data_IF_465524901249
#
_entry.id   IF_465524901249
#
_cell.length_a   1.000
_cell.length_b   1.000
_cell.length_c   1.000
_cell.angle_alpha   90.00
_cell.angle_beta   90.00
_cell.angle_gamma   90.00
#
_symmetry.space_group_name_H-M   'P 1'
#
loop_
_entity.id
_entity.type
_entity.pdbx_description
1 polymer ?
#
# COMPACT_ATOMS: atom_id res chain seq x y z
N UNK A 1 -32.76 -18.41 -7.27
CA UNK A 1 -34.62 -18.64 -7.25
C UNK A 1 -34.86 -18.79 -5.72
N UNK A 2 -34.67 -20.04 -5.08
CA UNK A 2 -34.68 -20.69 -4.05
C UNK A 2 -34.98 -19.27 -2.45
N UNK A 3 -33.55 -18.49 -2.48
CA UNK A 3 -33.43 -17.54 -1.19
C UNK A 3 -34.25 -16.42 -1.25
N UNK A 4 -34.23 -16.27 -2.55
CA UNK A 4 -35.30 -14.84 -2.75
C UNK A 4 -36.92 -15.32 -2.68
N UNK A 5 -37.28 -16.69 -2.92
CA UNK A 5 -39.18 -16.70 -2.92
C UNK A 5 -39.31 -17.23 -1.06
N UNK A 6 -37.74 -17.72 -0.45
CA UNK A 6 -37.88 -17.90 0.93
C UNK A 6 -37.76 -16.82 1.58
N UNK A 7 -37.27 -15.62 1.33
CA UNK A 7 -37.38 -14.53 2.30
C UNK A 7 -38.58 -13.32 1.62
N UNK A 8 -39.17 -13.99 0.66
CA UNK A 8 -40.25 -13.21 0.58
C UNK A 8 -41.40 -13.89 0.43
N UNK A 9 -41.33 -15.01 1.02
CA UNK A 9 -42.75 -16.19 1.98
C UNK A 9 -42.80 -15.63 3.17
N UNK A 10 -41.65 -16.42 3.75
CA UNK A 10 -41.22 -15.58 5.27
C UNK A 10 -42.17 -14.18 5.69
N UNK A 11 -41.80 -13.14 4.86
CA UNK A 11 -41.41 -11.85 5.41
C UNK A 11 -43.19 -11.64 5.08
N UNK A 12 -43.75 -12.29 3.96
CA UNK A 12 -45.40 -12.11 3.93
C UNK A 12 -46.22 -12.95 5.21
N UNK A 13 -45.30 -13.98 5.26
CA UNK A 13 -45.81 -14.64 6.64
C UNK A 13 -45.71 -13.64 8.19
N UNK A 14 -44.70 -13.30 8.43
CA UNK A 14 -44.56 -12.72 9.22
C UNK A 14 -45.58 -11.00 9.35
N UNK A 15 -45.73 -10.65 7.94
CA UNK A 15 -46.72 -9.78 7.77
C UNK A 15 -48.37 -9.78 8.46
N UNK A 16 -48.47 -11.23 8.02
CA UNK A 16 -49.67 -11.79 8.59
C UNK A 16 -49.87 -11.89 9.61
N UNK A 17 -48.79 -12.54 10.28
CA UNK A 17 -48.68 -12.61 11.92
C UNK A 17 -48.97 -11.68 12.38
N UNK A 18 -48.34 -10.49 12.33
CA UNK A 18 -48.87 -9.01 12.79
C UNK A 18 -49.74 -8.39 12.89
N UNK A 19 -50.61 -8.68 11.74
CA UNK A 19 -51.40 -8.01 11.33
C UNK A 19 -52.87 -9.06 12.51
N UNK A 20 -52.66 -10.27 12.46
CA UNK A 20 -53.10 -11.26 13.51
C UNK A 20 -53.28 -10.73 14.83
N UNK A 21 -51.55 -10.45 15.25
CA UNK A 21 -51.35 -9.88 16.80
C UNK A 21 -52.23 -8.86 16.76
N UNK A 22 -52.16 -7.69 16.03
CA UNK A 22 -52.90 -6.45 16.00
C UNK A 22 -54.16 -6.20 16.78
N UNK A 23 -54.81 -7.69 16.27
CA UNK A 23 -56.34 -8.12 16.66
C UNK A 23 -56.22 -8.40 17.96
N UNK A 24 -55.32 -8.60 19.16
CA UNK A 24 -55.44 -9.12 20.30
C UNK A 24 -55.14 -7.73 20.80
N UNK A 25 -56.20 -7.64 22.01
CA UNK A 25 -56.27 -6.37 22.98
C UNK A 25 -55.24 -5.67 23.97
N UNK A 26 -54.89 -6.81 25.00
CA UNK A 26 -53.42 -7.06 25.51
C UNK A 26 -52.40 -7.91 24.95
N UNK A 27 -51.27 -7.44 25.57
CA UNK A 27 -49.85 -8.07 25.45
C UNK A 27 -50.26 -9.69 25.75
N UNK A 28 -50.52 -10.04 26.88
CA UNK A 28 -50.81 -11.44 27.59
C UNK A 28 -51.50 -11.87 25.87
N UNK A 29 -53.28 -11.56 25.37
CA UNK A 29 -53.21 -12.33 24.62
C UNK A 29 -52.10 -12.61 23.10
N UNK A 30 -51.49 -11.80 23.08
CA UNK A 30 -50.48 -11.73 21.92
C UNK A 30 -49.56 -13.08 21.92
N UNK A 31 -48.89 -13.68 23.59
CA UNK A 31 -47.72 -14.22 23.90
C UNK A 31 -49.08 -15.53 24.16
N UNK A 32 -50.07 -16.06 24.88
CA UNK A 32 -50.94 -16.73 24.24
C UNK A 32 -51.37 -17.57 22.56
N UNK A 33 -51.17 -16.35 21.80
CA UNK A 33 -51.56 -16.83 20.66
C UNK A 33 -50.27 -17.43 20.02
N UNK A 34 -48.77 -16.31 20.06
CA UNK A 34 -47.66 -17.24 20.02
C UNK A 34 -47.67 -18.49 20.31
N UNK A 35 -47.88 -18.72 21.64
CA UNK A 35 -47.94 -20.14 22.55
C UNK A 35 -48.65 -21.13 22.07
N UNK A 36 -49.13 -21.18 21.10
CA UNK A 36 -50.74 -21.64 20.18
C UNK A 36 -49.55 -22.95 19.72
N UNK A 37 -50.03 -24.14 19.72
CA UNK A 37 -49.20 -25.27 18.79
C UNK A 37 -49.36 -24.90 17.12
N UNK A 38 -50.31 -24.67 16.88
CA UNK A 38 -50.39 -23.72 15.16
C UNK A 38 -49.60 -22.69 14.90
N UNK A 39 -49.39 -21.92 15.97
CA UNK A 39 -48.41 -20.99 15.78
C UNK A 39 -46.97 -21.36 15.70
N UNK A 40 -46.68 -21.97 16.82
CA UNK A 40 -45.13 -22.41 17.14
C UNK A 40 -44.95 -23.69 15.62
N UNK A 41 -46.08 -24.45 14.89
CA UNK A 41 -45.39 -25.48 14.15
C UNK A 41 -45.72 -24.92 12.87
N UNK A 42 -46.15 -23.87 12.99
CA UNK A 42 -46.11 -23.02 11.45
C UNK A 42 -44.77 -22.24 11.25
N UNK A 43 -44.40 -21.50 12.47
CA UNK A 43 -42.77 -21.08 12.37
C UNK A 43 -41.85 -21.91 12.35
N UNK A 44 -42.23 -22.97 12.64
CA UNK A 44 -41.50 -23.99 12.65
C UNK A 44 -41.42 -24.85 11.31
N UNK A 45 -41.79 -24.54 10.32
CA UNK A 45 -41.80 -24.65 9.17
C UNK A 45 -40.77 -23.95 8.45
N UNK A 46 -40.14 -22.45 8.92
CA UNK A 46 -38.92 -21.96 8.32
C UNK A 46 -37.81 -22.36 8.76
N UNK A 47 -37.02 -23.10 7.99
CA UNK A 47 -35.49 -23.28 8.41
C UNK A 47 -34.46 -22.07 8.59
N UNK A 48 -35.27 -21.39 9.33
CA UNK A 48 -33.93 -20.01 8.98
C UNK A 48 -32.32 -19.96 9.20
N UNK A 49 -31.63 -21.55 9.93
CA UNK A 49 -30.33 -21.59 9.76
C UNK A 49 -29.95 -21.72 8.28
N UNK A 50 -30.64 -23.04 7.50
CA UNK A 50 -30.35 -23.46 6.20
C UNK A 50 -30.23 -21.75 5.39
N UNK A 51 -31.06 -21.12 5.48
CA UNK A 51 -31.03 -20.23 4.98
C UNK A 51 -30.35 -18.58 5.10
N UNK A 52 -29.83 -18.61 6.44
CA UNK A 52 -28.63 -17.76 6.43
C UNK A 52 -27.84 -18.04 6.09
N UNK A 53 -27.30 -19.60 6.08
CA UNK A 53 -25.98 -20.73 5.60
C UNK A 53 -25.82 -20.61 3.78
N UNK A 54 -26.96 -19.93 3.19
CA UNK A 54 -27.01 -20.26 1.97
C UNK A 54 -26.72 -18.56 1.66
N UNK A 55 -27.35 -17.33 2.31
CA UNK A 55 -26.92 -16.19 2.61
C UNK A 55 -25.62 -15.75 2.95
N UNK A 56 -24.79 -16.76 3.72
CA UNK A 56 -23.59 -16.00 4.24
C UNK A 56 -22.82 -16.94 3.14
N UNK A 57 -22.83 -17.86 2.44
CA UNK A 57 -22.10 -18.32 1.06
C UNK A 57 -22.55 -17.61 0.21
N UNK A 58 -23.33 -17.30 -0.11
CA UNK A 58 -23.93 -16.34 -1.48
C UNK A 58 -22.98 -14.89 -1.41
N UNK A 59 -22.85 -14.04 0.07
CA UNK A 59 -22.51 -12.92 0.41
C UNK A 59 -20.74 -13.41 0.42
N UNK A 60 -20.39 -13.98 1.31
CA UNK A 60 -19.04 -14.26 1.41
C UNK A 60 -18.14 -14.73 0.74
N UNK A 61 -18.68 -15.37 -0.80
CA UNK A 61 -18.06 -16.37 -1.93
C UNK A 61 -17.36 -14.53 -2.61
N UNK A 62 -18.51 -13.70 -2.63
CA UNK A 62 -17.98 -12.79 -3.41
C UNK A 62 -16.66 -11.78 -2.88
N UNK A 63 -16.36 -11.44 -1.64
CA UNK A 63 -15.48 -11.16 -1.05
C UNK A 63 -14.25 -11.90 -1.52
N UNK A 64 -14.30 -13.02 -1.31
CA UNK A 64 -13.34 -14.33 -1.07
C UNK A 64 -12.89 -14.60 -2.85
N UNK A 65 -13.72 -14.62 -3.81
CA UNK A 65 -13.37 -13.97 -5.33
C UNK A 65 -12.96 -12.90 -5.56
N UNK A 66 -12.86 -12.06 -4.91
CA UNK A 66 -11.75 -10.83 -5.30
C UNK A 66 -10.70 -10.14 -4.03
N UNK A 67 -10.81 -11.08 -3.35
CA UNK A 67 -9.57 -10.50 -2.74
C UNK A 67 -8.22 -11.99 -3.29
N UNK A 68 -8.97 -12.85 -4.04
CA UNK A 68 -7.82 -13.99 -5.02
C UNK A 68 -7.04 -12.94 -6.28
N UNK A 69 -7.79 -11.79 -7.02
CA UNK A 69 -7.09 -10.90 -7.46
C UNK A 69 -7.18 -9.07 -6.95
N UNK A 70 -5.90 -9.29 -6.34
CA UNK A 70 -5.70 -8.01 -5.55
C UNK A 70 -5.86 -6.69 -6.73
N UNK A 71 -5.47 -6.83 -7.80
CA UNK A 71 -4.92 -5.77 -8.65
C UNK A 71 -5.54 -5.67 -9.47
N UNK A 72 -7.19 -6.65 -9.73
CA UNK A 72 -8.08 -6.22 -10.49
C UNK A 72 -8.77 -4.60 -9.86
N UNK A 73 -8.98 -4.19 -11.24
CA UNK A 73 -9.97 -2.95 -10.95
C UNK A 73 -11.51 -3.10 -11.03
N UNK A 74 -12.25 -2.41 -9.55
CA UNK A 74 -13.40 -2.12 -9.18
C UNK A 74 -13.86 -1.87 -10.82
N UNK A 75 -15.15 -1.73 -10.68
CA UNK A 75 -16.17 -1.44 -12.10
C UNK A 75 -16.91 -0.19 -11.38
N UNK A 76 -16.84 0.16 -10.63
CA UNK A 76 -18.18 0.88 -9.35
C UNK A 76 -16.69 2.57 -9.36
N UNK A 77 -17.40 3.86 -8.84
CA UNK A 77 -16.78 4.91 -8.78
C UNK A 77 -15.99 5.07 -7.42
N UNK A 78 -16.55 4.56 -6.53
CA UNK A 78 -16.02 4.28 -4.66
C UNK A 78 -14.72 4.00 -4.48
N UNK A 79 -14.51 2.49 -5.10
CA UNK A 79 -13.00 2.09 -4.76
C UNK A 79 -12.51 1.91 -5.86
N UNK A 80 -11.67 1.89 -5.44
CA UNK A 80 -10.03 1.56 -6.65
C UNK A 80 -10.05 0.45 -7.16
N UNK A 81 -10.12 -0.62 -6.10
CA UNK A 81 -10.17 -2.04 -6.14
C UNK A 81 -11.06 -2.81 -5.69
N UNK A 82 -11.33 -4.04 -7.09
CA UNK A 82 -12.40 -5.16 -6.64
C UNK A 82 -12.84 -5.51 -4.96
N UNK A 83 -11.41 -5.94 -4.65
CA UNK A 83 -11.87 -6.31 -3.29
C UNK A 83 -12.21 -5.50 -2.30
N UNK A 84 -12.32 -4.21 -2.92
CA UNK A 84 -12.68 -3.24 -1.66
C UNK A 84 -14.04 -2.48 -2.01
N UNK A 85 -14.77 -2.74 -3.29
CA UNK A 85 -15.68 -3.04 -4.01
C UNK A 85 -16.46 -3.94 -3.50
N UNK A 86 -15.98 -5.54 -3.45
CA UNK A 86 -16.77 -6.68 -3.62
C UNK A 86 -16.94 -7.04 -2.03
N UNK A 87 -16.08 -6.09 -0.72
CA UNK A 87 -16.53 -5.72 0.64
C UNK A 87 -17.78 -4.75 1.15
N UNK A 88 -17.28 -4.02 0.48
CA UNK A 88 -18.04 -2.67 0.80
C UNK A 88 -19.91 -3.45 0.19
N UNK A 89 -19.51 -3.76 -0.95
CA UNK A 89 -21.37 -4.53 -1.75
C UNK A 89 -21.91 -5.86 -0.56
N UNK A 90 -20.64 -6.95 -0.11
CA UNK A 90 -21.07 -7.60 0.50
C UNK A 90 -21.43 -7.05 1.88
N UNK A 91 -20.84 -6.02 2.66
CA UNK A 91 -21.37 -5.27 3.70
C UNK A 91 -22.60 -4.99 3.30
N UNK A 92 -23.14 -4.11 2.74
CA UNK A 92 -24.58 -3.46 2.10
C UNK A 92 -25.40 -4.91 1.75
N UNK A 93 -25.70 -5.58 0.95
CA UNK A 93 -25.97 -6.96 1.04
C UNK A 93 -26.40 -7.85 2.27
N UNK A 94 -25.93 -7.83 3.69
CA UNK A 94 -26.32 -8.04 4.49
C UNK A 94 -27.43 -7.62 4.96
N UNK A 95 -27.66 -6.62 4.90
CA UNK A 95 -28.60 -5.39 5.15
C UNK A 95 -29.72 -5.27 4.21
N UNK A 96 -29.56 -5.82 2.83
CA UNK A 96 -30.37 -5.61 1.66
C UNK A 96 -31.98 -6.11 2.37
N UNK A 97 -32.89 -5.29 1.77
CA UNK A 97 -34.53 -5.62 2.10
C UNK A 97 -34.88 -6.91 1.48
N UNK A 98 -34.31 -7.79 0.35
CA UNK A 98 -34.51 -9.21 -0.21
C UNK A 98 -33.21 -10.14 0.14
N UNK A 99 -32.43 -9.52 1.29
CA UNK A 99 -31.70 -10.48 1.97
C UNK A 99 -32.41 -10.95 3.53
N UNK A 100 -32.12 -9.67 4.46
CA UNK A 100 -32.45 -9.43 5.40
C UNK A 100 -33.68 -9.89 6.39
N UNK A 101 -33.70 -10.37 7.12
CA UNK A 101 -34.37 -11.10 8.01
C UNK A 101 -34.15 -10.80 9.60
N UNK A 102 -35.46 -9.70 10.36
CA UNK A 102 -34.92 -9.46 11.50
C UNK A 102 -34.95 -11.20 12.87
N UNK A 103 -35.44 -11.88 12.60
CA UNK A 103 -34.38 -12.95 13.40
C UNK A 103 -33.57 -13.43 13.55
N UNK A 104 -33.05 -12.92 12.10
CA UNK A 104 -31.28 -12.88 11.75
C UNK A 104 -30.43 -11.80 12.09
N UNK A 105 -31.31 -10.94 12.57
CA UNK A 105 -30.02 -9.48 13.07
C UNK A 105 -28.52 -9.71 13.46
N UNK A 106 -28.80 -10.55 14.68
CA UNK A 106 -27.45 -10.75 15.21
C UNK A 106 -26.43 -11.57 14.53
N UNK A 107 -26.90 -12.50 13.47
CA UNK A 107 -26.08 -13.42 12.30
C UNK A 107 -25.85 -12.29 11.42
N UNK A 108 -26.66 -11.91 10.70
CA UNK A 108 -26.26 -10.42 9.93
C UNK A 108 -24.62 -9.50 10.38
N UNK A 109 -25.40 -9.10 11.91
CA UNK A 109 -24.16 -8.18 12.17
C UNK A 109 -23.06 -8.76 12.08
N UNK A 110 -22.64 -10.56 13.06
CA UNK A 110 -21.82 -11.30 13.14
C UNK A 110 -21.05 -11.18 11.86
N UNK A 111 -21.98 -11.44 10.49
CA UNK A 111 -21.27 -11.49 9.30
C UNK A 111 -20.85 -10.39 8.44
N UNK A 112 -21.27 -9.19 8.92
CA UNK A 112 -20.76 -7.79 8.81
C UNK A 112 -19.09 -7.48 9.34
N UNK A 113 -19.01 -7.87 10.48
CA UNK A 113 -17.89 -8.31 11.15
C UNK A 113 -17.00 -8.97 10.92
N UNK A 114 -17.15 -10.65 10.60
CA UNK A 114 -16.43 -11.52 9.75
C UNK A 114 -15.77 -10.93 8.54
N UNK A 115 -16.57 -10.06 7.86
CA UNK A 115 -16.12 -9.81 6.44
C UNK A 115 -14.94 -8.65 6.81
N UNK A 116 -15.17 -7.99 7.63
CA UNK A 116 -14.27 -6.72 8.12
C UNK A 116 -12.88 -7.96 8.33
N UNK A 117 -13.35 -8.33 9.50
CA UNK A 117 -12.02 -9.42 9.72
C UNK A 117 -11.37 -10.00 8.67
N UNK A 118 -12.34 -10.79 7.73
CA UNK A 118 -11.86 -11.47 6.64
C UNK A 118 -10.51 -10.77 6.03
N UNK A 119 -11.14 -9.62 5.21
CA UNK A 119 -10.03 -8.68 4.57
C UNK A 119 -9.37 -8.24 5.58
N UNK A 120 -9.21 -7.47 6.60
CA UNK A 120 -8.46 -7.18 7.56
C UNK A 120 -7.35 -8.55 7.53
N UNK A 121 -7.78 -9.16 7.53
CA UNK A 121 -6.73 -10.36 7.89
C UNK A 121 -5.67 -10.87 6.54
N UNK A 122 -6.66 -10.70 5.63
CA UNK A 122 -5.86 -10.30 3.85
C UNK A 122 -5.01 -9.59 3.87
N UNK A 123 -5.16 -8.37 4.06
CA UNK A 123 -4.16 -7.41 3.71
C UNK A 123 -2.96 -7.08 4.86
N UNK A 124 -3.17 -7.71 5.95
CA UNK A 124 -2.68 -8.10 6.81
C UNK A 124 -1.47 -9.10 6.11
N UNK A 125 -1.73 -9.96 5.76
CA UNK A 125 -1.10 -11.16 5.20
C UNK A 125 -0.16 -10.57 4.07
N UNK A 126 -1.11 -10.34 2.54
CA UNK A 126 -0.61 -9.51 1.78
C UNK A 126 0.67 -8.45 1.95
N UNK A 127 0.62 -7.31 2.89
CA UNK A 127 1.03 -6.62 3.03
C UNK A 127 3.17 -7.38 3.67
N UNK A 128 2.52 -8.39 4.57
CA UNK A 128 3.84 -9.14 5.27
C UNK A 128 4.33 -10.07 4.28
N UNK A 129 3.47 -10.70 3.18
CA UNK A 129 4.51 -11.72 2.07
C UNK A 129 5.04 -11.69 1.54
N UNK A 130 5.14 -10.06 0.75
CA UNK A 130 5.93 -9.60 -0.57
C UNK A 130 7.11 -9.19 0.12
N UNK A 131 7.65 -8.98 1.97
CA UNK A 131 8.55 -8.10 1.95
C UNK A 131 9.83 -9.20 2.56
N UNK A 132 9.53 -10.82 2.33
CA UNK A 132 10.49 -11.32 2.05
C UNK A 132 10.72 -11.98 0.96
N UNK A 133 12.18 -12.11 0.42
CA UNK A 133 12.25 -12.10 -1.18
C UNK A 133 11.31 -13.65 -1.64
N UNK A 134 10.14 -13.69 -2.61
CA UNK A 134 9.95 -14.71 -3.16
C UNK A 134 10.66 -14.46 -4.53
N UNK A 135 11.86 -15.02 -4.60
CA UNK A 135 12.28 -15.93 -5.81
C UNK A 135 11.30 -17.03 -5.35
N UNK A 136 10.01 -16.92 -6.65
CA UNK A 136 9.33 -18.29 -6.86
C UNK A 136 9.60 -18.89 -8.35
N UNK A 137 10.86 -19.99 -8.03
CA UNK A 137 10.91 -20.40 -9.12
C UNK A 137 10.05 -21.18 -9.69
N UNK A 138 9.12 -20.76 -10.71
CA UNK A 138 8.58 -21.90 -11.36
C UNK A 138 9.18 -21.77 -12.53
N UNK A 139 10.06 -22.82 -12.86
CA UNK A 139 10.77 -23.69 -13.71
C UNK A 139 10.06 -23.06 -15.46
N UNK A 140 10.47 -22.76 -16.38
CA UNK A 140 10.40 -22.87 -17.28
C UNK A 140 11.58 -23.07 -18.24
N UNK A 141 11.92 -24.14 -18.63
CA UNK A 141 13.55 -23.75 -18.93
C UNK A 141 13.25 -23.40 -21.03
N UNK A 142 14.18 -22.60 -21.21
CA UNK A 142 14.98 -22.37 -23.18
C UNK A 142 13.93 -21.14 -23.39
N UNK A 143 15.12 -20.60 -23.68
CA UNK A 143 15.08 -19.33 -24.97
C UNK A 143 15.45 -18.54 -24.71
N UNK A 144 17.35 -18.26 -24.78
CA UNK A 144 18.16 -17.69 -25.32
C UNK A 144 17.43 -16.09 -26.09
N UNK A 145 17.94 -15.14 -25.64
CA UNK A 145 17.62 -14.20 -26.09
C UNK A 145 18.25 -12.68 -25.08
N UNK A 146 19.46 -11.82 -25.67
CA UNK A 146 19.87 -11.01 -25.58
C UNK A 146 19.18 -10.02 -24.52
N UNK A 147 19.50 -9.80 -23.40
CA UNK A 147 19.28 -8.99 -22.08
C UNK A 147 19.88 -7.52 -22.22
N UNK A 148 18.70 -6.96 -22.16
CA UNK A 148 18.70 -5.41 -22.42
C UNK A 148 17.30 -5.12 -21.83
N UNK A 149 17.16 -5.73 -20.71
CA UNK A 149 15.67 -5.37 -19.81
C UNK A 149 15.80 -4.14 -18.59
N UNK A 150 15.39 -3.04 -19.99
CA UNK A 150 14.43 -1.52 -18.26
C UNK A 150 14.36 -2.09 -17.43
N UNK A 151 13.99 -1.56 -16.79
CA UNK A 151 13.41 -1.72 -15.64
C UNK A 151 12.03 -0.67 -15.83
N UNK A 152 10.93 -1.07 -16.78
CA UNK A 152 9.71 -0.19 -17.08
C UNK A 152 9.07 -0.87 -16.02
N UNK A 153 8.87 0.29 -14.59
CA UNK A 153 8.13 0.30 -13.63
C UNK A 153 6.46 0.53 -14.77
N UNK A 154 5.76 -0.07 -15.50
CA UNK A 154 4.70 0.67 -16.95
C UNK A 154 3.29 0.79 -15.32
N UNK A 155 3.80 2.31 -14.98
CA UNK A 155 2.66 3.10 -14.34
C UNK A 155 1.10 3.33 -14.91
N UNK A 156 0.57 1.64 -14.42
CA UNK A 156 -0.72 1.92 -15.46
C UNK A 156 -1.74 1.59 -14.67
N UNK A 157 -2.38 2.55 -14.62
CA UNK A 157 -3.65 2.85 -13.72
C UNK A 157 -4.60 1.34 -14.27
N UNK A 158 -5.18 0.96 -14.92
CA UNK A 158 -5.95 0.34 -15.55
C UNK A 158 -5.69 -1.21 -15.20
N UNK A 159 -4.19 -1.53 -14.60
CA UNK A 159 -3.66 -2.90 -14.45
C UNK A 159 -2.45 -2.23 -13.57
N UNK A 160 -2.99 -2.04 -12.09
CA UNK A 160 -2.42 -1.23 -11.15
C UNK A 160 -1.39 -2.76 -10.53
N UNK A 161 0.15 -2.60 -10.43
CA UNK A 161 1.06 -3.80 -10.07
C UNK A 161 1.83 -2.54 -9.27
N UNK A 162 2.52 -3.57 -8.71
CA UNK A 162 3.25 -3.31 -7.48
C UNK A 162 3.18 -1.76 -6.88
N UNK A 163 3.90 -0.52 -6.76
CA UNK A 163 3.72 0.37 -5.84
C UNK A 163 2.56 0.97 -6.29
N UNK A 164 1.75 1.01 -7.85
CA UNK A 164 0.80 2.11 -8.07
C UNK A 164 -0.47 1.16 -7.56
N UNK A 165 -0.27 -0.66 -6.84
CA UNK A 165 -1.32 -1.28 -6.59
C UNK A 165 -1.44 -0.63 -4.81
N UNK A 166 -0.28 -0.56 -4.23
CA UNK A 166 0.07 0.09 -2.95
C UNK A 166 -1.06 1.00 -2.74
N UNK A 167 -0.78 2.29 -3.54
CA UNK A 167 -1.32 3.71 -3.70
C UNK A 167 -2.44 3.24 -3.41
N UNK A 168 -3.19 2.61 -4.20
CA UNK A 168 -4.71 2.06 -4.78
C UNK A 168 -5.00 1.49 -3.08
N UNK A 169 -4.24 0.64 -2.92
CA UNK A 169 -4.89 -0.32 -1.51
C UNK A 169 -4.81 0.74 0.04
N UNK A 170 -3.63 1.86 -0.27
CA UNK A 170 -3.72 2.86 0.97
C UNK A 170 -5.15 3.33 1.07
N UNK A 171 -5.47 3.88 -0.27
CA UNK A 171 -6.17 5.45 -0.38
C UNK A 171 -7.98 4.47 -0.54
N UNK A 172 -8.26 3.18 -0.91
CA UNK A 172 -9.47 2.27 -0.77
C UNK A 172 -9.40 1.77 1.13
N UNK A 173 -8.12 1.24 2.03
CA UNK A 173 -8.43 0.76 3.14
C UNK A 173 -8.95 2.32 3.78
N UNK A 174 -8.27 3.35 4.20
CA UNK A 174 -8.85 4.35 4.73
C UNK A 174 -10.00 5.01 4.36
N UNK A 175 -10.54 4.94 2.92
CA UNK A 175 -11.82 5.18 2.27
C UNK A 175 -13.00 4.29 2.85
N UNK A 176 -12.80 2.82 2.61
CA UNK A 176 -13.69 2.15 3.70
C UNK A 176 -13.52 2.01 5.33
N UNK A 177 -12.67 2.50 5.96
CA UNK A 177 -12.45 2.83 7.64
C UNK A 177 -13.61 4.18 7.44
N UNK A 178 -13.44 5.03 7.01
CA UNK A 178 -14.07 6.41 6.73
C UNK A 178 -15.60 6.38 6.90
N UNK A 179 -16.03 5.23 6.05
CA UNK A 179 -17.26 4.75 5.59
C UNK A 179 -18.23 4.39 6.31
N UNK A 180 -17.41 3.46 7.25
CA UNK A 180 -18.02 2.73 8.07
C UNK A 180 -19.50 2.85 9.64
N UNK A 181 -19.20 4.46 9.55
CA UNK A 181 -19.87 5.20 10.23
C UNK A 181 -21.34 5.44 9.56
N UNK A 182 -20.80 5.62 8.21
CA UNK A 182 -22.23 5.69 7.42
C UNK A 182 -23.09 4.56 7.09
N UNK A 183 -22.53 3.12 6.57
CA UNK A 183 -23.24 1.78 6.97
C UNK A 183 -23.96 1.59 8.26
N UNK A 184 -23.14 1.69 9.16
CA UNK A 184 -24.29 1.61 10.19
C UNK A 184 -25.68 2.86 10.36
N UNK A 185 -25.10 3.56 10.16
CA UNK A 185 -26.41 5.24 10.01
C UNK A 185 -27.37 4.86 9.29
N UNK A 186 -27.17 4.46 8.11
CA UNK A 186 -27.72 4.45 6.70
C UNK A 186 -28.25 3.84 6.27
N UNK A 187 -27.80 2.46 6.94
CA UNK A 187 -28.32 0.83 6.47
C UNK A 187 -28.70 -0.07 7.82
N UNK A 188 -27.53 0.01 8.76
CA UNK A 188 -27.98 -0.89 9.67
C UNK A 188 -29.11 -0.54 10.55
N UNK A 189 -28.90 0.91 11.26
CA UNK A 189 -30.04 1.41 12.20
C UNK A 189 -31.57 1.29 11.89
N UNK A 190 -31.89 1.63 10.46
CA UNK A 190 -32.88 1.96 9.93
C UNK A 190 -33.62 0.21 10.08
N UNK A 191 -32.57 -0.71 10.10
CA UNK A 191 -33.19 -2.02 10.17
C UNK A 191 -33.52 -2.90 11.33
N UNK A 192 -32.75 -1.85 12.29
CA UNK A 192 -32.78 -2.58 13.83
C UNK A 192 -34.04 -1.86 14.61
N UNK A 193 -34.30 -0.65 14.28
CA UNK A 193 -35.25 0.11 14.93
C UNK A 193 -36.16 -0.68 14.89
N UNK A 194 -36.47 -0.73 13.24
CA UNK A 194 -37.93 -1.35 12.91
C UNK A 194 -37.76 -3.42 13.93
N UNK A 195 -36.73 -3.47 14.77
CA UNK A 195 -36.94 -4.51 15.64
C UNK A 195 -37.12 -3.94 16.97
N UNK A 196 -37.05 -3.15 17.36
CA UNK A 196 -36.73 -2.52 18.85
C UNK A 196 -35.67 -2.91 19.24
N UNK A 197 -34.18 -2.73 18.41
CA UNK A 197 -33.50 -2.98 19.44
C UNK A 197 -32.43 -1.53 20.01
N UNK A 198 -32.35 -1.07 20.58
CA UNK A 198 -32.04 0.10 21.48
C UNK A 198 -30.73 0.26 21.87
N UNK A 199 -29.48 -0.51 21.92
CA UNK A 199 -28.30 -0.65 22.18
C UNK A 199 -27.50 -0.28 20.52
N UNK A 200 -27.66 0.79 20.03
CA UNK A 200 -27.09 0.81 18.83
C UNK A 200 -25.69 1.86 19.37
N UNK A 201 -25.20 1.87 20.54
CA UNK A 201 -23.78 2.45 20.80
C UNK A 201 -23.50 1.78 20.76
N UNK A 202 -23.61 0.53 20.77
CA UNK A 202 -23.00 -1.13 21.17
C UNK A 202 -21.94 -1.23 19.85
N UNK A 203 -22.92 -0.96 18.84
CA UNK A 203 -22.40 -1.53 17.61
C UNK A 203 -21.82 -0.28 17.13
N UNK A 204 -21.89 1.04 16.91
CA UNK A 204 -20.94 2.28 17.02
C UNK A 204 -19.99 1.81 17.80
N UNK A 205 -19.28 1.37 19.03
CA UNK A 205 -18.37 1.42 19.50
C UNK A 205 -17.58 0.26 18.43
N UNK A 206 -18.02 -1.13 18.03
CA UNK A 206 -17.48 -2.14 17.58
C UNK A 206 -17.13 -1.76 15.91
N UNK A 207 -18.14 -1.07 15.80
CA UNK A 207 -17.55 -0.40 14.29
C UNK A 207 -16.20 0.39 14.01
N UNK A 208 -16.18 1.43 15.27
CA UNK A 208 -15.14 2.43 15.57
C UNK A 208 -13.64 1.91 15.61
N UNK A 209 -14.21 0.72 16.58
CA UNK A 209 -13.16 -0.56 16.29
C UNK A 209 -12.51 -0.91 15.17
N UNK A 210 -13.66 -1.50 14.30
CA UNK A 210 -12.73 -1.85 13.16
C UNK A 210 -12.47 -1.00 12.47
N UNK A 211 -12.94 0.50 12.19
CA UNK A 211 -12.49 1.42 11.53
C UNK A 211 -11.22 1.63 11.72
N UNK A 212 -10.81 1.85 13.59
CA UNK A 212 -9.27 1.98 13.89
C UNK A 212 -8.58 0.61 13.35
N UNK A 213 -8.78 -0.76 13.37
CA UNK A 213 -8.12 -1.69 12.73
C UNK A 213 -7.90 -2.05 11.36
N UNK A 214 -8.43 -1.36 10.62
CA UNK A 214 -8.20 -1.10 9.62
C UNK A 214 -6.98 0.16 9.02
N UNK A 215 -7.20 1.31 9.38
CA UNK A 215 -6.62 2.53 9.48
C UNK A 215 -5.32 1.68 9.73
N UNK A 216 -5.12 1.04 11.03
CA UNK A 216 -3.87 0.76 11.17
C UNK A 216 -2.69 -0.16 10.42
N UNK A 217 -3.52 -0.43 9.36
CA UNK A 217 -2.77 -1.55 8.20
C UNK A 217 -2.12 -0.44 7.50
N UNK A 218 -2.63 1.29 7.36
CA UNK A 218 -2.35 2.22 6.33
C UNK A 218 -0.65 1.92 6.87
N UNK A 219 0.11 2.25 7.95
CA UNK A 219 1.62 2.06 7.50
C UNK A 219 2.39 0.91 6.48
N UNK A 220 2.08 -0.18 7.30
CA UNK A 220 2.34 -1.19 6.51
C UNK A 220 2.24 -1.30 5.25
N UNK A 221 1.02 -0.57 4.39
CA UNK A 221 0.89 -0.91 3.16
C UNK A 221 1.86 0.41 2.46
N UNK A 222 2.00 1.49 3.40
CA UNK A 222 3.29 2.40 3.33
C UNK A 222 4.35 2.27 3.32
N UNK A 223 4.79 1.67 4.45
CA UNK A 223 5.97 1.38 4.29
C UNK A 223 6.60 -0.10 3.44
N UNK A 224 5.99 -0.70 2.43
CA UNK A 224 5.72 -1.89 1.87
C UNK A 224 6.00 -0.99 0.41
N UNK A 225 5.33 0.31 0.04
CA UNK A 225 5.27 1.24 -1.08
C UNK A 225 6.49 1.66 -1.07
N UNK A 226 7.19 2.38 0.03
CA UNK A 226 7.87 3.21 0.22
C UNK A 226 9.10 1.88 -0.11
N UNK A 227 9.05 1.01 0.43
CA UNK A 227 10.48 0.12 0.08
C UNK A 227 10.68 -0.33 -1.51
N UNK A 228 9.59 -0.65 -2.01
CA UNK A 228 9.65 -0.38 -3.24
C UNK A 228 10.21 -0.09 -4.31
N UNK A 229 9.89 1.74 -4.17
CA UNK A 229 9.79 2.19 -4.93
C UNK A 229 11.66 3.04 -4.51
N UNK A 230 12.08 2.58 -3.26
CA UNK A 230 13.15 3.46 -2.91
C UNK A 230 14.30 1.90 -3.93
N UNK A 231 13.64 0.61 -3.40
CA UNK A 231 15.04 0.18 -4.29
C UNK A 231 14.99 0.11 -5.89
N UNK A 232 13.70 0.40 -6.48
CA UNK A 232 14.15 0.83 -7.79
C UNK A 232 14.64 2.17 -8.13
N UNK A 233 14.53 2.92 -7.50
CA UNK A 233 15.46 4.14 -6.91
C UNK A 233 17.24 4.07 -7.33
N UNK A 234 17.32 2.78 -6.38
CA UNK A 234 18.59 2.60 -5.71
C UNK A 234 19.17 2.06 -6.78
N UNK A 235 18.61 1.28 -8.17
CA UNK A 235 19.25 0.77 -9.21
C UNK A 235 20.04 1.52 -9.76
N UNK A 236 20.19 2.69 -10.02
CA UNK A 236 20.67 4.01 -10.51
C UNK A 236 22.19 4.10 -9.81
N UNK A 237 22.29 3.83 -8.40
CA UNK A 237 22.98 4.07 -7.60
C UNK A 237 24.20 2.80 -7.81
N UNK A 238 24.31 1.17 -8.78
CA UNK A 238 24.98 0.85 -9.02
C UNK A 238 26.38 1.35 -10.20
N UNK A 239 25.96 2.89 -10.38
CA UNK A 239 26.41 3.26 -11.41
C UNK A 239 28.16 3.97 -10.46
N UNK A 240 27.92 4.23 -9.59
CA UNK A 240 28.59 5.25 -8.70
C UNK A 240 29.81 4.24 -8.34
N UNK A 241 30.32 3.48 -8.06
CA UNK A 241 31.13 2.53 -8.28
C UNK A 241 32.42 2.78 -9.87
N UNK A 242 31.55 3.00 -10.79
CA UNK A 242 32.17 3.36 -12.06
C UNK A 242 33.31 4.51 -12.19
N UNK A 243 32.76 5.02 -11.61
CA UNK A 243 32.86 6.68 -11.40
C UNK A 243 34.90 6.85 -11.21
N UNK A 244 35.32 6.04 -10.59
CA UNK A 244 37.05 6.08 -10.54
C UNK A 244 37.33 5.83 -11.51
N UNK A 245 36.55 4.63 -12.85
CA UNK A 245 37.27 3.99 -13.98
C UNK A 245 36.98 4.99 -14.99
N UNK A 246 36.23 6.10 -14.86
CA UNK A 246 35.89 7.38 -16.09
C UNK A 246 36.97 8.36 -16.40
N UNK A 247 37.71 8.54 -14.88
CA UNK A 247 38.80 9.68 -14.34
C UNK A 247 39.96 8.65 -14.47
N UNK A 248 40.52 7.92 -13.75
CA UNK A 248 41.97 6.96 -13.80
C UNK A 248 42.36 7.06 -15.38
N UNK A 249 43.49 7.46 -15.51
CA UNK A 249 44.30 8.11 -16.82
C UNK A 249 43.36 7.70 -18.24
N UNK A 250 42.36 8.71 -18.37
CA UNK A 250 41.66 8.75 -19.00
C UNK A 250 41.95 9.90 -19.99
N UNK A 251 42.67 10.92 -19.53
CA UNK A 251 42.94 12.28 -19.42
C UNK A 251 41.38 12.70 -19.88
N UNK A 252 40.69 12.79 -19.09
CA UNK A 252 39.37 13.15 -19.19
C UNK A 252 39.48 14.51 -18.59
N UNK A 253 38.89 15.95 -19.15
CA UNK A 253 38.46 16.94 -18.75
C UNK A 253 37.60 17.15 -16.92
N UNK A 254 38.81 17.64 -16.26
CA UNK A 254 37.60 18.31 -14.62
C UNK A 254 36.38 18.46 -14.97
N UNK A 255 35.57 17.89 -14.43
CA UNK A 255 34.35 17.54 -14.59
C UNK A 255 33.90 18.89 -13.97
N UNK A 256 32.25 18.84 -14.64
CA UNK A 256 31.70 20.52 -14.31
C UNK A 256 30.11 19.95 -14.38
N UNK A 257 29.51 18.75 -14.88
CA UNK A 257 28.01 18.60 -14.93
C UNK A 257 27.89 17.06 -14.27
N UNK A 258 26.71 17.16 -13.66
CA UNK A 258 26.17 15.82 -12.92
C UNK A 258 26.39 14.65 -13.95
N UNK A 259 26.88 12.85 -13.54
CA UNK A 259 26.58 12.01 -14.16
C UNK A 259 25.00 11.73 -14.75
N UNK A 260 25.53 10.75 -15.45
CA UNK A 260 24.24 10.90 -16.26
C UNK A 260 22.71 9.96 -15.59
N UNK A 261 23.70 9.40 -14.63
CA UNK A 261 23.02 8.30 -13.66
C UNK A 261 21.68 9.19 -13.02
N UNK A 262 21.87 10.22 -12.54
CA UNK A 262 22.12 11.62 -11.20
C UNK A 262 20.22 11.86 -11.72
N UNK A 263 19.92 12.46 -12.86
CA UNK A 263 18.39 12.47 -13.15
C UNK A 263 17.67 11.66 -13.32
N UNK A 264 18.28 10.44 -13.21
CA UNK A 264 17.06 8.96 -13.55
C UNK A 264 17.41 8.47 -11.90
N UNK A 265 18.23 8.34 -10.59
CA UNK A 265 17.51 7.77 -9.39
C UNK A 265 16.51 8.46 -8.80
N UNK A 266 15.73 9.63 -9.61
CA UNK A 266 14.44 9.88 -8.63
C UNK A 266 13.51 9.83 -9.61
N UNK A 267 13.40 9.31 -11.03
CA UNK A 267 12.63 8.91 -11.89
C UNK A 267 11.59 7.70 -11.39
N UNK A 268 11.91 6.86 -10.49
CA UNK A 268 10.56 6.09 -10.32
C UNK A 268 9.62 6.83 -9.22
N UNK A 269 10.03 7.65 -8.23
CA UNK A 269 9.17 8.24 -7.39
C UNK A 269 8.59 9.48 -7.90
N UNK A 270 9.52 9.58 -9.15
CA UNK A 270 9.08 11.28 -9.89
C UNK A 270 7.56 10.78 -10.74
N UNK A 271 7.69 9.77 -11.41
CA UNK A 271 6.62 9.48 -12.27
C UNK A 271 5.41 8.59 -11.57
N UNK A 272 5.53 7.78 -10.45
CA UNK A 272 4.63 7.56 -9.48
C UNK A 272 3.85 9.12 -9.11
N UNK A 273 4.35 9.60 -8.30
CA UNK A 273 4.17 10.86 -7.97
C UNK A 273 3.34 11.65 -8.58
N UNK A 274 3.67 11.76 -9.73
CA UNK A 274 3.13 12.62 -10.47
C UNK A 274 1.80 11.74 -11.61
N UNK A 275 1.59 10.15 -11.39
CA UNK A 275 0.41 9.60 -11.95
C UNK A 275 -0.93 10.16 -10.36
N UNK A 276 0.00 9.89 -9.06
CA UNK A 276 -1.12 10.01 -7.94
C UNK A 276 -1.67 11.79 -8.27
N UNK A 277 -0.83 12.53 -8.43
CA UNK A 277 -1.20 13.88 -8.58
C UNK A 277 -1.95 13.89 -9.49
N UNK A 278 -2.35 13.42 -10.83
CA UNK A 278 -3.07 13.92 -11.70
C UNK A 278 -4.06 13.33 -11.69
N UNK A 279 -4.43 12.38 -10.89
CA UNK A 279 -5.60 11.47 -10.24
C UNK A 279 -6.19 12.23 -9.17
N UNK A 280 -7.16 13.33 -8.72
CA UNK A 280 -7.71 13.91 -7.94
C UNK A 280 -8.52 13.33 -7.02
N UNK A 281 -8.42 11.62 -6.89
CA UNK A 281 -9.05 10.59 -6.16
C UNK A 281 -8.50 9.90 -5.24
N UNK A 282 -6.80 9.75 -5.88
CA UNK A 282 -5.93 9.31 -5.35
C UNK A 282 -4.88 10.68 -4.44
N UNK A 283 -5.21 10.10 -3.02
CA UNK A 283 -4.69 11.24 -2.06
C UNK A 283 -3.42 10.66 -1.87
N UNK A 284 -2.25 11.67 -2.49
CA UNK A 284 -1.06 11.23 -2.23
C UNK A 284 -0.45 11.78 -1.05
N UNK A 285 0.55 11.04 0.08
CA UNK A 285 0.42 11.16 1.33
C UNK A 285 2.38 11.60 0.81
N UNK A 286 2.79 12.88 1.34
CA UNK A 286 3.76 13.24 1.32
C UNK A 286 4.67 12.52 2.22
N UNK A 287 4.07 12.22 3.15
CA UNK A 287 5.34 11.59 3.87
C UNK A 287 6.12 10.03 3.31
N UNK A 288 5.26 9.77 1.84
CA UNK A 288 5.96 8.51 1.35
C UNK A 288 7.32 8.86 0.51
N UNK A 289 6.79 10.00 -0.18
CA UNK A 289 8.24 10.83 -0.59
C UNK A 289 9.19 11.20 0.34
N UNK A 290 9.15 12.01 1.72
CA UNK A 290 10.07 11.58 2.34
C UNK A 290 11.04 10.76 2.93
N UNK A 291 9.81 9.61 3.03
CA UNK A 291 10.32 8.38 3.50
C UNK A 291 11.30 7.00 2.38
N UNK A 292 11.06 7.75 1.02
CA UNK A 292 11.59 7.00 -0.21
C UNK A 292 12.75 7.85 -0.42
N UNK A 293 12.66 9.11 -0.16
CA UNK A 293 14.38 9.99 -0.54
C UNK A 293 15.32 9.57 0.99
N UNK A 294 14.36 9.37 1.86
CA UNK A 294 15.82 9.10 3.19
C UNK A 294 16.19 7.91 2.56
N UNK A 295 15.80 6.44 2.01
CA UNK A 295 16.03 5.62 2.26
C UNK A 295 16.76 5.71 0.89
N UNK A 296 16.42 5.88 0.08
CA UNK A 296 17.37 6.04 -1.30
C UNK A 296 18.56 6.74 -1.19
N UNK A 297 18.66 8.32 -0.10
CA UNK A 297 20.19 9.08 0.32
C UNK A 297 20.99 7.99 1.07
N UNK A 298 19.73 7.38 2.37
CA UNK A 298 21.04 6.59 2.82
C UNK A 298 22.00 5.55 2.25
N UNK A 299 21.36 4.82 0.74
CA UNK A 299 21.61 3.76 -0.05
C UNK A 299 22.47 4.64 -0.92
N UNK A 300 22.38 5.85 -1.24
CA UNK A 300 23.99 6.62 -2.06
C UNK A 300 25.01 7.09 -0.84
N UNK A 301 24.84 7.95 0.10
CA UNK A 301 25.42 7.98 1.06
C UNK A 301 26.50 6.75 1.53
N UNK A 302 25.58 5.11 1.45
CA UNK A 302 26.75 4.24 1.83
C UNK A 302 27.88 3.68 0.63
N UNK A 303 27.24 3.73 -0.95
CA UNK A 303 28.14 3.39 -1.66
C UNK A 303 28.91 4.68 -2.11
N UNK A 304 28.89 5.76 -1.87
CA UNK A 304 29.82 6.86 -1.89
C UNK A 304 31.04 6.54 -0.91
N UNK A 305 30.47 6.75 0.55
CA UNK A 305 31.68 5.88 0.99
C UNK A 305 32.58 4.72 0.56
N UNK A 306 32.03 3.90 0.26
CA UNK A 306 32.72 2.78 -0.23
C UNK A 306 34.08 2.95 -1.28
N UNK A 307 33.25 4.01 -2.46
CA UNK A 307 33.96 4.67 -3.32
C UNK A 307 34.93 5.27 -2.74
N UNK A 308 34.73 6.65 -1.89
CA UNK A 308 35.70 7.39 -1.46
C UNK A 308 36.90 6.23 -0.62
N UNK A 309 36.61 5.57 0.22
CA UNK A 309 36.95 4.75 0.67
C UNK A 309 38.47 4.03 -0.38
N UNK A 310 37.83 3.27 -0.91
CA UNK A 310 38.70 2.90 -2.25
C UNK A 310 39.92 3.67 -2.92
N UNK A 311 39.29 4.67 -2.88
CA UNK A 311 39.84 5.66 -3.92
C UNK A 311 41.06 6.11 -2.62
N UNK A 312 41.11 6.73 -1.76
CA UNK A 312 41.81 6.74 -0.04
C UNK A 312 42.80 5.65 -0.15
N UNK A 313 42.43 4.64 -0.32
CA UNK A 313 43.56 3.42 0.10
C UNK A 313 44.41 3.22 -0.99
N UNK A 314 43.54 3.69 -2.23
CA UNK A 314 44.53 3.16 -3.76
C UNK A 314 45.57 4.41 -3.83
N UNK A 315 45.52 6.16 -2.94
CA UNK A 315 45.96 7.13 -3.31
C UNK A 315 47.13 7.02 -2.56
N UNK A 316 46.80 6.56 -0.80
CA UNK A 316 47.50 5.78 -0.22
C UNK A 316 48.82 5.08 -0.61
N UNK A 317 48.53 3.76 -1.03
CA UNK A 317 49.19 2.80 -2.27
C UNK A 317 50.49 3.23 -3.21
N UNK A 318 49.80 4.32 -4.04
CA UNK A 318 50.38 5.18 -4.48
C UNK A 318 51.63 5.91 -4.18
N UNK A 319 50.85 6.88 -3.16
CA UNK A 319 52.26 7.76 -2.19
C UNK A 319 53.09 6.77 -1.60
N UNK A 320 52.58 6.01 -0.91
CA UNK A 320 53.55 4.89 -0.77
C UNK A 320 54.69 4.63 -1.23
N UNK A 321 54.07 4.02 -2.84
CA UNK A 321 55.16 3.60 -3.84
C UNK A 321 56.14 4.48 -4.56
N UNK A 322 55.10 5.85 -4.27
CA UNK A 322 56.08 7.03 -5.26
C UNK A 322 57.24 7.51 -4.00
N UNK A 323 56.86 7.24 -2.70
CA UNK A 323 57.79 7.87 -1.55
C UNK A 323 59.06 6.50 -1.79
N UNK A 324 58.81 5.58 -2.38
CA UNK A 324 59.78 4.76 -1.91
C UNK A 324 60.77 4.48 -3.25
N UNK A 325 60.68 5.46 -4.47
CA UNK A 325 61.21 5.14 -5.75
C UNK A 325 61.83 6.54 -6.12
N UNK A 326 62.04 7.22 -4.68
CA UNK A 326 63.13 8.54 -5.17
C UNK A 326 61.95 10.07 -5.56
N UNK A 327 62.79 11.01 -4.93
CA UNK A 327 62.24 12.18 -4.81
C UNK A 327 61.96 13.30 -6.03
N UNK A 328 61.17 12.65 -6.73
CA UNK A 328 61.18 14.41 -8.09
C UNK A 328 59.98 15.13 -7.58
N UNK A 329 59.91 16.51 -7.41
CA UNK A 329 58.83 16.85 -7.62
C UNK A 329 57.79 16.92 -8.43
N UNK A 330 56.59 16.92 -8.80
CA UNK A 330 55.67 17.27 -9.67
C UNK A 330 55.58 18.50 -10.20
N UNK A 331 54.86 18.69 -11.03
CA UNK A 331 54.67 20.08 -10.83
C UNK A 331 53.27 20.64 -10.43
N UNK A 332 53.12 21.86 -9.79
CA UNK A 332 51.72 21.98 -9.19
C UNK A 332 50.88 22.55 -9.95
N UNK A 333 49.69 22.06 -9.99
CA UNK A 333 48.16 22.93 -10.63
C UNK A 333 47.98 21.62 -11.51
N UNK A 334 47.68 20.59 -12.12
CA UNK A 334 47.08 19.80 -12.23
C UNK A 334 46.39 19.02 -11.78
N UNK A 335 44.91 19.14 -11.55
CA UNK A 335 43.87 18.29 -10.36
C UNK A 335 44.13 16.82 -10.88
N UNK A 336 44.70 16.32 -9.39
CA UNK A 336 44.56 14.87 -9.75
C UNK A 336 43.63 13.70 -10.22
N UNK A 337 43.92 12.86 -11.09
CA UNK A 337 42.37 12.00 -11.18
C UNK A 337 41.84 11.56 -9.53
N UNK A 338 42.13 11.54 -8.92
CA UNK A 338 41.68 11.57 -7.23
C UNK A 338 40.90 12.41 -6.85
N UNK A 339 41.09 13.86 -7.42
CA UNK A 339 40.40 15.12 -7.13
C UNK A 339 39.43 15.00 -8.46
N UNK A 340 39.09 14.53 -9.57
CA UNK A 340 38.25 14.96 -10.35
C UNK A 340 37.54 13.69 -10.07
N UNK A 341 37.96 12.36 -9.38
CA UNK A 341 36.95 12.12 -8.85
C UNK A 341 35.76 12.15 -7.69
N UNK A 342 36.33 12.76 -6.98
CA UNK A 342 35.92 13.44 -5.42
C UNK A 342 35.26 14.89 -5.80
N UNK A 343 35.63 15.40 -6.91
CA UNK A 343 34.41 16.52 -7.62
C UNK A 343 33.08 16.15 -8.66
N UNK A 344 33.40 15.21 -8.65
CA UNK A 344 32.47 14.40 -9.56
C UNK A 344 31.29 14.08 -8.79
N UNK A 345 31.48 13.51 -7.74
CA UNK A 345 30.69 12.88 -6.43
C UNK A 345 30.01 13.91 -5.94
N UNK A 346 30.40 15.00 -5.54
CA UNK A 346 30.42 16.16 -5.20
C UNK A 346 29.12 16.76 -5.62
N UNK A 347 29.56 16.74 -7.30
CA UNK A 347 28.57 17.68 -8.29
C UNK A 347 27.22 16.21 -8.28
N UNK A 348 27.55 15.49 -8.40
CA UNK A 348 26.32 14.42 -8.91
C UNK A 348 25.45 14.26 -6.89
N UNK A 349 26.00 14.28 -5.95
CA UNK A 349 25.28 14.90 -4.83
C UNK A 349 24.66 16.27 -4.89
N UNK A 350 25.09 17.15 -4.96
CA UNK A 350 24.44 18.48 -5.33
C UNK A 350 23.58 18.62 -6.21
N UNK A 351 23.37 17.99 -7.12
CA UNK A 351 22.25 17.75 -8.00
C UNK A 351 21.37 16.97 -7.81
N UNK A 352 21.55 15.91 -7.19
CA UNK A 352 20.61 14.74 -6.84
C UNK A 352 19.64 15.48 -5.51
N UNK A 353 20.38 16.60 -4.74
CA UNK A 353 19.49 17.00 -3.92
C UNK A 353 18.87 18.57 -4.37
N UNK A 354 18.78 18.92 -5.69
CA UNK A 354 18.27 19.48 -6.39
C UNK A 354 16.57 18.97 -6.96
N UNK A 355 17.24 17.73 -7.24
CA UNK A 355 15.96 16.43 -7.64
C UNK A 355 14.92 16.50 -6.46
N UNK A 356 15.78 16.07 -5.66
CA UNK A 356 15.06 16.08 -4.26
C UNK A 356 13.78 17.32 -3.63
N UNK A 357 14.43 18.68 -3.93
CA UNK A 357 13.62 19.80 -3.89
C UNK A 357 12.30 20.11 -5.49
N UNK A 358 13.04 19.57 -6.69
CA UNK A 358 12.25 19.56 -7.60
C UNK A 358 10.88 18.65 -7.36
N UNK A 359 10.91 17.51 -6.32
CA UNK A 359 10.33 16.59 -5.85
C UNK A 359 8.87 17.25 -4.81
N UNK A 360 9.49 18.69 -4.60
CA UNK A 360 9.02 19.54 -3.32
C UNK A 360 9.06 19.21 -1.92
N UNK A 361 10.41 18.42 -1.52
CA UNK A 361 10.82 18.28 -0.30
C UNK A 361 12.16 18.94 -0.29
N UNK A 362 12.16 19.68 0.62
CA UNK A 362 13.34 20.79 1.37
C UNK A 362 14.41 19.60 2.03
N UNK A 363 15.59 19.99 1.29
CA UNK A 363 16.78 19.23 2.12
C UNK A 363 16.79 18.73 3.52
N UNK A 364 15.98 19.57 4.16
CA UNK A 364 16.14 19.65 5.75
C UNK A 364 15.46 18.77 6.18
N UNK A 365 14.28 18.05 5.45
CA UNK A 365 13.45 16.91 5.81
C UNK A 365 13.94 15.59 5.39
N UNK A 366 15.02 15.65 5.26
CA UNK A 366 15.86 14.28 4.64
C UNK A 366 17.27 14.51 5.29
N UNK A 367 17.21 14.27 6.80
CA UNK A 367 18.48 14.14 7.57
C UNK A 367 19.63 13.45 6.58
N UNK A 368 19.59 12.22 6.14
CA UNK A 368 20.79 11.48 6.13
C UNK A 368 21.14 12.70 4.46
N UNK A 369 20.50 13.62 3.56
CA UNK A 369 21.52 14.21 2.97
C UNK A 369 22.29 14.54 3.18
N UNK A 370 22.33 15.69 4.73
CA UNK A 370 23.14 16.07 5.29
C UNK A 370 24.15 15.65 5.83
N UNK A 371 23.86 14.35 5.66
CA UNK A 371 25.73 13.61 6.06
C UNK A 371 26.05 12.75 4.86
N UNK A 372 25.21 13.16 4.08
CA UNK A 372 25.61 12.62 2.31
C UNK A 372 26.85 13.70 2.15
N UNK A 373 26.15 15.11 1.85
CA UNK A 373 27.11 16.39 1.64
C UNK A 373 28.27 16.47 1.99
N UNK A 374 28.22 16.53 3.89
CA UNK A 374 29.43 16.43 4.46
C UNK A 374 30.86 15.67 4.46
N UNK A 375 29.91 14.40 3.47
CA UNK A 375 31.38 13.40 3.26
C UNK A 375 32.16 13.64 2.25
N UNK A 376 31.00 14.37 1.37
CA UNK A 376 31.62 14.45 0.21
C UNK A 376 32.15 16.06 -0.24
N UNK A 377 31.86 16.73 0.37
CA UNK A 377 32.50 18.13 1.07
C UNK A 377 33.88 18.27 1.43
N UNK A 378 33.52 17.39 2.61
CA UNK A 378 35.32 16.94 3.66
C UNK A 378 36.03 16.24 2.28
N UNK A 379 35.66 15.33 1.43
CA UNK A 379 36.00 14.63 0.53
C UNK A 379 37.28 15.14 -0.71
N UNK A 380 36.14 16.18 -1.09
CA UNK A 380 36.84 17.41 -1.86
C UNK A 380 37.53 18.96 -1.43
N UNK A 381 37.33 18.75 0.18
CA UNK A 381 38.35 20.07 0.64
C UNK A 381 39.81 18.86 1.26
N UNK A 382 39.55 17.95 0.88
CA UNK A 382 41.01 17.27 1.31
C UNK A 382 41.97 16.99 -0.04
N UNK A 383 42.13 17.84 -0.68
CA UNK A 383 43.47 17.93 -1.93
C UNK A 383 44.72 17.64 -1.14
N UNK A 384 45.35 16.33 -1.99
CA UNK A 384 46.41 15.66 -1.48
C UNK A 384 47.06 16.32 -0.71
N UNK A 385 47.16 16.45 1.00
CA UNK A 385 48.30 16.59 1.57
C UNK A 385 48.90 15.29 1.77
#
# INVERSE_FOLDING_TARGET
ALPKSFQRRFSASVAFLERLERLCHNVSQVENLRAQPCYVRFMAKWNLAIYFQIRFQEIACQLESAITQPSQRSKGDVFFLSCHEALWAALHRCWDEDVFLAPLSHRFWKLTLQLLARHRGWLQQYTARSGVGEETSSGHEAGDGEDGGGCDASVDLANPQGPVLFVMLHCDVLNIASKLGSLLTDTVEPRLQQTGFAQLQLLKEGLDECSQLLTSLAPSISGRLVSDVAKACCVQLKMVPDIPRLYRRTNREVPSKPSSYVPQILSPLATLRHLGRQNVNLNWDPAWTESVLEEVTKQYMTVTKDVLVSVKKMEDSLKRLKRARDRTPLPEGAASDDDKIRLQLYIDVEHFGIKMEELGTPKSKVPSYGALMEIVEAARNSPGL
#
